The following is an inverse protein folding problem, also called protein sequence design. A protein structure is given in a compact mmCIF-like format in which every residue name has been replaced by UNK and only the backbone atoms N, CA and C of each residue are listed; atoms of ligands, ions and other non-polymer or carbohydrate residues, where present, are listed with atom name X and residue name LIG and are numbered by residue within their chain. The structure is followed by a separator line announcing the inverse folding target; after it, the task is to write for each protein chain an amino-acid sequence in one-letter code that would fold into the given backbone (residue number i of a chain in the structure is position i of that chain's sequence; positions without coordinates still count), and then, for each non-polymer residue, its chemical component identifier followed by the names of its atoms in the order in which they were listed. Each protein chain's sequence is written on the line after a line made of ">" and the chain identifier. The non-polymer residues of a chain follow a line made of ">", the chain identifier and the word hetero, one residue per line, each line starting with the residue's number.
data_IF_727550932417
#
_entry.id   IF_727550932417
#
_cell.length_a   1.000
_cell.length_b   1.000
_cell.length_c   1.000
_cell.angle_alpha   90.00
_cell.angle_beta   90.00
_cell.angle_gamma   90.00
#
_symmetry.space_group_name_H-M   'P 1'
#
loop_
_entity.id
_entity.type
_entity.pdbx_description
1 polymer ?
#
# COMPACT_ATOMS: atom_id res chain seq x y z
N UNK A 1 16.79 -38.02 -16.86
CA UNK A 1 16.45 -37.60 -15.48
C UNK A 1 17.05 -36.34 -15.09
N UNK A 2 18.42 -35.86 -14.71
CA UNK A 2 18.96 -34.81 -13.96
C UNK A 2 18.69 -33.57 -14.81
N UNK A 3 18.78 -33.30 -15.97
CA UNK A 3 18.70 -32.17 -16.99
C UNK A 3 17.45 -31.42 -16.86
N UNK A 4 16.25 -32.78 -16.80
CA UNK A 4 14.83 -32.27 -16.86
C UNK A 4 14.38 -31.77 -15.76
N UNK A 5 14.73 -32.64 -14.32
CA UNK A 5 14.75 -31.91 -13.47
C UNK A 5 15.44 -30.37 -12.72
N UNK A 6 16.44 -30.30 -13.50
CA UNK A 6 16.84 -29.10 -13.69
C UNK A 6 16.23 -27.84 -13.92
N UNK A 7 15.66 -28.36 -15.42
CA UNK A 7 14.73 -27.48 -16.04
C UNK A 7 13.46 -26.99 -15.50
N UNK A 8 13.18 -28.21 -14.68
CA UNK A 8 11.67 -27.69 -13.90
C UNK A 8 11.82 -27.20 -12.39
N UNK A 9 13.22 -27.24 -11.73
CA UNK A 9 13.41 -26.29 -10.74
C UNK A 9 13.85 -25.20 -11.28
N UNK A 10 14.39 -24.61 -12.43
CA UNK A 10 14.28 -23.26 -12.85
C UNK A 10 13.73 -22.72 -13.48
N UNK A 11 12.75 -23.31 -14.11
CA UNK A 11 11.21 -22.68 -14.54
C UNK A 11 10.26 -22.68 -13.17
N UNK A 12 10.08 -23.56 -12.06
CA UNK A 12 9.20 -23.25 -10.80
C UNK A 12 10.29 -22.41 -10.22
N UNK A 13 11.42 -21.66 -9.79
CA UNK A 13 11.78 -20.65 -9.40
C UNK A 13 11.42 -19.22 -10.48
N UNK A 14 11.29 -19.16 -11.42
CA UNK A 14 11.03 -17.64 -12.32
C UNK A 14 9.18 -17.61 -12.14
N UNK A 15 8.91 -18.61 -11.79
CA UNK A 15 7.29 -18.09 -11.61
C UNK A 15 6.80 -17.48 -10.43
N UNK A 16 7.81 -18.18 -9.30
CA UNK A 16 7.97 -17.54 -7.53
C UNK A 16 7.88 -16.28 -7.37
N UNK A 17 8.43 -15.48 -8.75
CA UNK A 17 9.21 -13.93 -8.27
C UNK A 17 8.27 -12.73 -8.70
N UNK A 18 7.37 -12.98 -8.99
CA UNK A 18 6.09 -12.00 -9.69
C UNK A 18 5.34 -11.53 -8.56
N UNK A 19 5.46 -11.77 -7.71
CA UNK A 19 3.82 -11.93 -6.86
C UNK A 19 4.21 -10.83 -5.34
N UNK A 20 5.33 -9.85 -5.41
CA UNK A 20 5.35 -8.76 -4.07
C UNK A 20 4.75 -7.36 -4.86
N UNK A 21 3.79 -6.72 -4.40
CA UNK A 21 3.40 -5.27 -5.38
C UNK A 21 2.76 -4.89 -3.33
N UNK A 22 3.54 -4.33 -2.99
CA UNK A 22 3.36 -3.33 -1.50
C UNK A 22 2.39 -1.99 -1.75
N UNK A 23 1.32 -1.73 -1.78
CA UNK A 23 0.48 -0.58 -2.56
C UNK A 23 0.59 0.09 -0.69
N UNK A 24 1.42 1.07 -0.88
CA UNK A 24 0.98 1.78 0.33
C UNK A 24 -0.27 2.65 0.66
N UNK A 25 -1.00 2.73 1.16
CA UNK A 25 -2.24 3.63 1.35
C UNK A 25 -1.78 5.08 2.04
N UNK A 26 -2.29 6.11 1.19
CA UNK A 26 -2.24 7.40 1.47
C UNK A 26 -3.17 7.65 2.64
N UNK A 27 -1.96 8.42 3.03
CA UNK A 27 -2.95 9.09 4.50
C UNK A 27 -2.25 10.65 4.45
N UNK A 28 -2.72 11.32 5.17
CA UNK A 28 -3.30 12.81 5.09
C UNK A 28 -3.13 13.09 6.67
N UNK A 29 -1.60 14.15 6.93
CA UNK A 29 -1.53 14.66 8.34
C UNK A 29 -1.62 16.26 8.35
N UNK A 30 -2.20 16.90 9.32
CA UNK A 30 -2.45 18.32 9.39
C UNK A 30 -0.88 19.24 10.06
N UNK A 31 -0.50 20.14 9.44
CA UNK A 31 1.16 20.68 9.53
C UNK A 31 1.39 20.24 11.33
N UNK A 32 0.23 20.48 11.89
CA UNK A 32 0.35 20.92 14.05
C UNK A 32 -0.25 20.05 14.87
N UNK A 33 -0.90 18.75 13.64
CA UNK A 33 -1.70 17.50 14.10
C UNK A 33 -0.44 16.66 14.62
N UNK A 34 -0.75 15.42 15.75
CA UNK A 34 -0.37 14.90 15.75
C UNK A 34 -1.15 13.26 15.26
N UNK A 35 -1.88 13.66 14.41
CA UNK A 35 -2.62 12.20 13.81
C UNK A 35 -2.76 12.48 12.41
N UNK A 36 -2.81 11.36 11.57
CA UNK A 36 -2.98 11.04 10.30
C UNK A 36 -4.46 10.58 10.14
N UNK A 37 -5.24 11.08 8.75
CA UNK A 37 -6.29 10.97 8.59
C UNK A 37 -6.74 10.55 7.14
N UNK A 38 -7.66 10.01 6.67
CA UNK A 38 -8.34 9.24 5.24
C UNK A 38 -8.13 10.64 4.71
N UNK A 39 -9.03 10.51 3.40
CA UNK A 39 -8.85 11.29 2.33
C UNK A 39 -10.32 11.76 2.69
N UNK A 40 -10.81 12.78 2.73
CA UNK A 40 -11.84 13.48 3.35
C UNK A 40 -12.26 13.26 4.85
N UNK A 41 -11.44 13.21 5.57
CA UNK A 41 -11.96 13.53 6.42
C UNK A 41 -12.74 14.92 7.32
N UNK A 42 -13.87 14.95 7.63
CA UNK A 42 -14.32 16.43 8.81
C UNK A 42 -13.17 16.80 9.24
N UNK A 43 -12.30 16.33 10.08
CA UNK A 43 -11.65 17.05 11.11
C UNK A 43 -10.01 17.68 10.16
N UNK A 44 -10.08 17.56 8.98
CA UNK A 44 -9.18 18.08 7.84
C UNK A 44 -9.88 18.65 7.00
N UNK A 45 -11.26 18.64 6.82
CA UNK A 45 -11.48 19.41 5.76
C UNK A 45 -11.54 21.27 6.06
N UNK A 46 -10.90 21.72 4.76
CA UNK A 46 -10.18 23.18 5.25
C UNK A 46 -8.81 23.19 6.18
N UNK A 47 -8.51 22.42 6.47
CA UNK A 47 -7.12 22.48 6.77
C UNK A 47 -6.00 22.10 5.52
N UNK A 48 -4.67 22.91 5.99
CA UNK A 48 -3.68 22.57 5.06
C UNK A 48 -3.09 21.27 5.30
N UNK A 49 -2.89 19.99 4.24
CA UNK A 49 -2.64 18.89 4.84
C UNK A 49 -1.46 18.35 3.84
N UNK A 50 -0.69 17.71 3.99
CA UNK A 50 0.61 17.09 3.72
C UNK A 50 0.10 15.59 3.37
N UNK A 51 0.48 14.79 2.52
CA UNK A 51 -0.08 13.43 1.49
C UNK A 51 1.04 12.67 2.06
N UNK A 52 0.87 11.88 2.64
CA UNK A 52 2.35 10.90 3.45
C UNK A 52 1.47 9.69 3.04
N UNK A 53 2.69 8.51 2.89
CA UNK A 53 2.16 6.60 2.93
C UNK A 53 1.98 6.88 4.38
N UNK A 54 1.04 5.43 4.81
CA UNK A 54 0.31 5.22 5.98
C UNK A 54 1.95 4.79 6.53
N UNK A 55 2.65 3.92 6.82
CA UNK A 55 3.60 3.29 7.23
C UNK A 55 4.88 4.54 7.16
N UNK A 56 4.97 5.70 6.34
CA UNK A 56 5.83 6.93 6.66
C UNK A 56 4.95 7.68 8.20
N UNK A 57 3.55 8.11 8.15
CA UNK A 57 3.03 8.78 8.70
C UNK A 57 3.58 7.97 9.91
N UNK A 58 3.20 6.83 10.24
CA UNK A 58 4.33 5.83 11.58
C UNK A 58 5.37 5.95 11.76
N UNK A 59 6.32 6.08 10.93
CA UNK A 59 7.74 5.87 11.03
C UNK A 59 8.07 7.33 11.61
N UNK A 60 7.25 8.15 10.88
CA UNK A 60 7.39 10.15 11.39
C UNK A 60 6.78 10.04 13.12
N UNK A 61 6.31 8.77 13.62
CA UNK A 61 5.37 8.92 14.82
C UNK A 61 3.70 9.73 14.75
N UNK A 62 3.32 9.85 13.73
CA UNK A 62 1.89 10.11 13.36
C UNK A 62 1.10 8.94 14.20
N UNK A 63 0.01 9.27 15.06
CA UNK A 63 -1.08 8.34 15.31
C UNK A 63 -2.41 8.16 14.61
N UNK A 64 -2.53 7.04 14.21
CA UNK A 64 -3.94 6.99 13.62
C UNK A 64 -5.17 7.75 14.57
N UNK A 65 -6.24 8.68 13.49
CA UNK A 65 -7.21 9.03 13.77
C UNK A 65 -8.03 8.26 14.50
N UNK A 66 -9.04 8.36 15.08
CA UNK A 66 -10.58 7.47 15.99
C UNK A 66 -11.15 6.74 14.78
N UNK A 67 -11.43 7.43 13.55
CA UNK A 67 -12.20 7.44 12.52
C UNK A 67 -11.30 6.63 11.67
N UNK A 68 -9.92 6.46 11.70
CA UNK A 68 -9.11 5.49 10.60
C UNK A 68 -8.65 4.46 11.01
N UNK A 69 -9.45 3.89 12.56
CA UNK A 69 -9.28 2.56 12.70
C UNK A 69 -10.34 2.08 12.42
N UNK A 70 -11.41 2.09 11.98
CA UNK A 70 -12.60 1.52 11.87
C UNK A 70 -12.65 0.65 10.60
N UNK A 71 -11.71 1.35 9.66
CA UNK A 71 -12.16 0.75 8.04
C UNK A 71 -10.30 -0.91 7.88
N UNK A 72 -9.58 -0.85 9.05
CA UNK A 72 -8.42 -1.67 8.57
C UNK A 72 -9.15 -3.11 8.65
N UNK A 73 -11.12 -3.56 8.92
CA UNK A 73 -10.86 -4.93 8.82
C UNK A 73 -11.21 -5.27 7.83
N UNK A 74 -11.64 -4.24 6.56
CA UNK A 74 -12.14 -4.78 5.72
C UNK A 74 -11.51 -4.62 4.28
N UNK A 75 -10.34 -4.58 3.82
CA UNK A 75 -9.78 -4.08 2.74
C UNK A 75 -8.57 -4.80 2.08
N UNK A 76 -8.71 -6.11 2.26
CA UNK A 76 -8.25 -7.37 1.76
C UNK A 76 -9.04 -7.88 0.26
N UNK A 77 -8.45 -7.73 -0.57
CA UNK A 77 -8.69 -8.21 -2.37
C UNK A 77 -10.02 -7.13 -2.79
N UNK A 78 -9.63 -6.94 -4.17
CA UNK A 78 -8.65 -7.03 -5.31
C UNK A 78 -9.05 -6.17 -6.57
N UNK A 79 -7.79 -6.06 -7.28
CA UNK A 79 -8.11 -6.11 -8.85
C UNK A 79 -7.88 -4.78 -9.84
N UNK A 80 -6.72 -4.87 -10.26
CA UNK A 80 -6.26 -4.56 -11.93
C UNK A 80 -7.11 -3.86 -12.87
N UNK A 81 -6.01 -2.73 -13.71
CA UNK A 81 -6.01 -2.88 -14.98
C UNK A 81 -5.25 -2.38 -15.30
N UNK A 82 -3.83 -2.26 -16.38
CA UNK A 82 -3.57 -2.98 -17.47
C UNK A 82 -3.22 -1.63 -18.69
N UNK A 83 -2.24 -1.71 -19.08
CA UNK A 83 -1.31 -0.83 -20.48
C UNK A 83 0.08 -2.02 -20.78
N UNK A 84 0.36 -2.20 -21.60
CA UNK A 84 0.37 -2.76 -22.64
C UNK A 84 1.85 -2.62 -23.36
N UNK A 85 2.56 -3.50 -23.84
CA UNK A 85 3.27 -3.51 -25.38
C UNK A 85 3.32 -2.76 -26.27
N UNK A 86 4.43 -1.68 -26.31
CA UNK A 86 4.66 -1.48 -27.68
C UNK A 86 5.61 -0.50 -27.83
N UNK A 87 7.30 -0.86 -28.09
CA UNK A 87 7.77 -1.17 -29.58
C UNK A 87 8.49 -1.69 -29.67
#
# INVERSE_FOLDING_TARGET
>A
MRRHVLCALLGMMLFVSIANSAVAEDVYVTKYGKKYHKEGSRFIKNKDVEKLSREEAESRGYEPSSDFLKEDQAGEETKSSESETVK
#
